data_IF_750964794069
#
_entry.id   IF_750964794069
#
_cell.length_a   1.000
_cell.length_b   1.000
_cell.length_c   1.000
_cell.angle_alpha   90.00
_cell.angle_beta   90.00
_cell.angle_gamma   90.00
#
_symmetry.space_group_name_H-M   'P 1'
#
loop_
_entity.id
_entity.type
_entity.pdbx_description
1 polymer ?
#
# COMPACT_ATOMS: atom_id res chain seq x y z
N UNK A 1 0.37 15.97 2.89
CA UNK A 1 1.17 16.67 2.92
C UNK A 1 2.37 15.61 3.62
N UNK A 2 3.62 16.26 3.57
CA UNK A 2 4.90 15.27 4.21
C UNK A 2 5.19 15.77 5.64
N UNK A 3 5.95 15.12 6.31
CA UNK A 3 6.41 15.12 7.51
C UNK A 3 7.59 16.17 7.30
N UNK A 4 8.35 16.77 8.13
CA UNK A 4 9.77 17.69 7.88
C UNK A 4 10.85 16.72 7.66
N UNK A 5 11.15 15.82 8.35
CA UNK A 5 11.84 14.95 8.29
C UNK A 5 12.61 14.39 6.80
N UNK A 6 10.95 13.87 6.04
CA UNK A 6 10.59 13.39 4.79
C UNK A 6 11.12 14.75 3.66
N UNK A 7 10.57 15.74 4.21
CA UNK A 7 10.85 16.97 2.64
C UNK A 7 12.34 17.37 3.25
N UNK A 8 13.24 16.93 4.21
CA UNK A 8 14.46 16.89 4.74
C UNK A 8 15.24 16.54 3.56
N UNK A 9 15.17 14.95 3.51
CA UNK A 9 15.74 13.81 2.79
C UNK A 9 15.50 13.84 1.21
N UNK A 10 14.05 14.21 0.81
CA UNK A 10 13.53 14.37 -0.51
C UNK A 10 14.73 15.09 -1.14
N UNK A 11 14.79 16.28 -0.78
CA UNK A 11 15.52 17.32 -0.61
C UNK A 11 16.93 17.12 -0.52
N UNK A 12 17.44 16.44 -0.07
CA UNK A 12 19.03 15.98 -0.21
C UNK A 12 19.36 16.99 1.19
N UNK A 13 18.79 17.54 1.90
CA UNK A 13 19.11 18.51 2.96
C UNK A 13 19.20 17.40 4.27
N UNK A 14 20.40 16.66 4.25
CA UNK A 14 20.93 16.34 5.78
C UNK A 14 21.77 16.84 6.17
N UNK A 15 22.17 16.39 7.88
CA UNK A 15 22.46 16.98 8.56
C UNK A 15 23.98 17.79 8.17
N UNK A 16 24.32 17.97 6.85
CA UNK A 16 25.19 19.35 6.79
C UNK A 16 24.48 20.17 6.14
N UNK A 17 23.78 20.10 6.27
CA UNK A 17 22.72 21.76 5.40
C UNK A 17 21.44 22.00 6.13
N UNK A 18 21.78 21.34 7.51
CA UNK A 18 20.56 21.26 8.58
C UNK A 18 20.33 23.36 8.30
N UNK A 19 21.70 24.06 8.27
CA UNK A 19 21.59 25.65 8.22
C UNK A 19 20.71 26.30 7.29
N UNK A 20 21.14 25.37 5.95
CA UNK A 20 20.44 25.70 4.41
C UNK A 20 18.81 25.92 4.90
N UNK A 21 18.04 23.95 5.31
CA UNK A 21 17.20 23.53 5.64
C UNK A 21 16.44 24.92 6.40
N UNK A 22 17.12 25.34 7.92
CA UNK A 22 16.46 26.26 8.96
C UNK A 22 16.05 27.81 7.85
N UNK A 23 17.02 28.19 7.30
CA UNK A 23 17.17 29.66 6.56
C UNK A 23 15.17 29.40 5.44
N UNK A 24 15.73 28.25 4.36
CA UNK A 24 14.35 28.13 3.99
C UNK A 24 12.89 27.62 4.41
N UNK A 25 13.37 27.09 6.15
CA UNK A 25 12.22 26.97 6.28
C UNK A 25 11.13 28.46 7.37
N UNK A 26 12.19 29.24 7.58
CA UNK A 26 12.01 30.74 8.17
C UNK A 26 11.42 31.24 7.13
N UNK A 27 11.31 30.95 5.36
CA UNK A 27 11.06 31.95 4.64
C UNK A 27 9.74 31.35 4.17
N UNK A 28 9.40 29.87 4.28
CA UNK A 28 8.22 28.95 4.01
C UNK A 28 6.99 29.23 5.29
N UNK A 29 7.67 29.21 6.18
CA UNK A 29 6.75 29.21 7.47
C UNK A 29 5.48 30.12 7.49
N UNK A 30 5.65 31.21 7.65
CA UNK A 30 4.19 31.81 7.15
C UNK A 30 3.32 31.43 6.53
N UNK A 31 4.02 30.56 5.41
CA UNK A 31 2.50 29.97 4.26
C UNK A 31 2.25 28.51 4.61
N UNK A 32 2.90 28.40 5.44
CA UNK A 32 2.83 26.87 5.66
C UNK A 32 1.40 26.44 6.88
N UNK A 33 0.80 25.30 6.96
CA UNK A 33 0.50 24.92 8.17
C UNK A 33 0.75 23.26 8.94
N UNK A 34 0.72 23.47 9.66
CA UNK A 34 0.66 21.74 10.29
C UNK A 34 -0.92 21.09 10.39
N UNK A 35 -0.86 20.06 9.69
CA UNK A 35 -1.79 18.61 9.97
C UNK A 35 -1.11 17.97 10.88
N UNK A 36 -1.29 17.90 11.96
CA UNK A 36 -0.77 17.07 12.63
C UNK A 36 0.84 17.12 12.53
N UNK A 37 1.67 16.14 12.41
CA UNK A 37 3.12 15.73 12.12
C UNK A 37 3.45 15.92 10.55
N UNK A 38 2.14 16.50 9.69
CA UNK A 38 2.78 17.12 8.16
C UNK A 38 2.28 18.44 8.20
N UNK A 39 2.81 19.41 7.01
CA UNK A 39 3.45 20.20 7.04
C UNK A 39 2.84 20.24 5.22
N UNK A 40 1.71 21.43 5.09
CA UNK A 40 0.93 21.58 4.02
C UNK A 40 0.71 23.27 3.96
N UNK A 41 0.41 23.57 2.59
CA UNK A 41 0.28 24.81 2.07
C UNK A 41 -0.76 25.38 2.84
N UNK A 42 -0.76 26.83 3.75
CA UNK A 42 -2.21 27.12 4.38
C UNK A 42 -2.87 27.91 3.08
N UNK A 43 -2.53 28.46 1.90
CA UNK A 43 -2.90 29.13 1.18
C UNK A 43 -3.24 28.26 -0.44
N UNK A 44 -4.19 28.21 -0.88
CA UNK A 44 -4.50 27.51 -1.61
C UNK A 44 -4.18 28.10 -3.08
N UNK A 45 -3.96 29.64 -3.20
CA UNK A 45 -3.86 30.20 -4.49
C UNK A 45 -2.08 30.21 -4.47
N UNK A 46 -1.30 30.16 -3.14
CA UNK A 46 0.17 29.83 -3.54
C UNK A 46 0.72 28.39 -3.82
N UNK A 47 -0.38 27.43 -3.45
CA UNK A 47 -0.13 25.90 -3.73
C UNK A 47 -0.28 26.05 -5.24
N UNK A 48 -1.46 26.32 -5.77
CA UNK A 48 -1.28 26.39 -7.16
C UNK A 48 -0.37 27.36 -8.03
N UNK A 49 0.13 28.07 -7.63
CA UNK A 49 1.17 28.94 -8.67
C UNK A 49 2.74 28.38 -8.25
N UNK A 50 3.04 27.82 -7.23
CA UNK A 50 3.56 26.69 -6.84
C UNK A 50 3.91 25.78 -7.94
N UNK A 51 2.36 25.10 -7.91
CA UNK A 51 2.75 23.98 -8.75
C UNK A 51 2.18 23.75 -10.49
N UNK A 52 1.71 25.53 -10.98
CA UNK A 52 2.05 26.00 -11.89
C UNK A 52 3.48 26.33 -12.94
N UNK A 53 3.96 26.72 -11.80
CA UNK A 53 5.65 26.78 -11.98
C UNK A 53 6.43 26.12 -12.20
N UNK A 54 6.44 25.03 -11.39
CA UNK A 54 7.05 23.41 -11.40
C UNK A 54 6.50 22.41 -12.16
N UNK A 55 5.70 22.61 -12.96
CA UNK A 55 4.86 21.91 -13.86
C UNK A 55 5.38 20.99 -14.34
N UNK A 56 6.85 20.97 -15.06
CA UNK A 56 7.87 20.63 -16.17
C UNK A 56 8.61 19.68 -14.96
N UNK A 57 8.84 19.77 -14.08
CA UNK A 57 9.58 19.27 -13.12
C UNK A 57 8.45 18.01 -12.29
N UNK A 58 7.37 18.36 -12.18
CA UNK A 58 6.47 17.36 -11.83
C UNK A 58 6.92 15.80 -11.51
N UNK A 59 7.44 15.66 -12.85
CA UNK A 59 7.28 14.09 -12.83
C UNK A 59 8.43 13.45 -11.79
N UNK A 60 9.69 14.41 -12.48
CA UNK A 60 11.06 14.40 -11.79
C UNK A 60 10.89 13.75 -10.07
N UNK A 61 10.16 15.25 -9.76
CA UNK A 61 9.99 15.43 -7.84
C UNK A 61 9.00 14.04 -7.73
N UNK A 62 7.91 13.86 -8.23
CA UNK A 62 7.24 12.79 -7.99
C UNK A 62 8.14 11.51 -8.45
N UNK A 63 8.89 11.15 -9.60
CA UNK A 63 9.67 10.01 -9.09
C UNK A 63 10.76 10.11 -7.96
N UNK A 64 11.41 10.96 -7.04
CA UNK A 64 12.01 10.95 -6.22
C UNK A 64 11.24 11.16 -5.32
N UNK A 65 10.13 11.04 -4.68
CA UNK A 65 9.17 10.94 -3.58
C UNK A 65 9.03 9.19 -3.63
N UNK A 66 8.62 8.79 -4.86
CA UNK A 66 8.64 7.28 -4.97
C UNK A 66 10.00 6.84 -4.58
N UNK A 67 10.79 6.98 -5.10
CA UNK A 67 12.16 6.65 -4.40
C UNK A 67 12.88 6.40 -3.47
N UNK A 68 12.10 7.40 -2.41
CA UNK A 68 12.18 7.83 -0.89
C UNK A 68 11.36 7.00 -0.04
N UNK A 69 10.13 7.16 -1.09
CA UNK A 69 9.14 5.77 -0.27
C UNK A 69 9.07 4.72 -0.07
N UNK A 70 9.68 4.38 -0.85
CA UNK A 70 10.31 3.10 -1.60
C UNK A 70 11.47 2.10 -0.26
N UNK A 71 11.67 3.23 0.26
CA UNK A 71 12.53 2.81 1.40
C UNK A 71 12.65 1.57 2.05
N UNK A 72 12.88 0.43 2.32
CA UNK A 72 12.61 -0.50 3.16
C UNK A 72 12.68 -0.12 4.38
N UNK A 73 13.57 0.90 5.01
CA UNK A 73 13.65 1.21 6.37
C UNK A 73 12.19 2.27 6.88
N UNK A 74 11.98 2.94 6.16
CA UNK A 74 10.54 3.77 6.23
C UNK A 74 9.18 2.74 6.62
N UNK A 75 8.43 3.32 8.03
CA UNK A 75 7.23 2.27 8.92
C UNK A 75 6.47 2.15 7.26
N UNK A 76 5.77 1.18 7.09
CA UNK A 76 4.81 0.51 6.27
C UNK A 76 4.23 1.97 5.91
N UNK A 77 3.49 2.27 7.31
CA UNK A 77 2.61 3.62 7.49
C UNK A 77 2.79 4.12 6.38
N UNK A 78 3.65 4.80 6.34
CA UNK A 78 4.34 5.87 5.45
C UNK A 78 4.45 5.43 4.13
N UNK A 79 4.85 4.32 3.73
CA UNK A 79 5.03 4.12 2.49
C UNK A 79 3.09 3.97 2.06
N UNK A 80 2.27 3.29 2.82
CA UNK A 80 1.16 3.59 2.35
C UNK A 80 0.46 4.75 2.20
N UNK A 81 0.51 5.40 2.67
CA UNK A 81 -0.11 6.84 3.09
C UNK A 81 0.61 7.82 1.52
N UNK A 82 1.46 7.21 1.12
CA UNK A 82 2.22 7.88 -0.10
C UNK A 82 1.89 6.97 -1.42
N UNK A 83 2.83 5.84 -1.62
CA UNK A 83 2.89 5.24 -2.90
C UNK A 83 2.00 5.50 -3.99
N UNK A 84 0.94 4.19 -3.22
CA UNK A 84 -0.65 4.18 -3.80
C UNK A 84 -0.89 5.21 -4.81
N UNK A 85 -0.80 6.68 -4.13
CA UNK A 85 -1.01 7.99 -4.86
C UNK A 85 -0.53 8.34 -5.82
N UNK A 86 1.16 8.00 -5.31
CA UNK A 86 2.21 8.68 -6.81
C UNK A 86 2.12 7.71 -7.84
N UNK A 87 1.93 5.99 -7.42
CA UNK A 87 1.89 5.46 -8.56
C UNK A 87 0.60 5.47 -9.39
N UNK A 88 -0.27 5.94 -9.00
CA UNK A 88 -1.71 6.07 -10.00
C UNK A 88 -1.29 7.34 -10.47
N UNK A 89 -1.05 8.41 -9.86
CA UNK A 89 -0.82 9.62 -10.17
C UNK A 89 0.18 9.65 -11.49
N UNK A 90 0.79 8.70 -11.32
CA UNK A 90 2.16 8.28 -12.60
C UNK A 90 1.93 7.63 -13.47
N UNK A 91 0.75 6.95 -13.28
CA UNK A 91 -0.05 5.72 -14.08
C UNK A 91 1.12 4.63 -14.16
N UNK A 92 1.63 4.28 -13.03
CA UNK A 92 2.89 3.47 -12.83
C UNK A 92 1.90 2.33 -12.43
N UNK A 93 1.30 1.73 -13.08
CA UNK A 93 0.24 0.57 -12.45
C UNK A 93 0.38 -0.96 -12.60
N UNK A 94 2.05 -0.87 -12.86
CA UNK A 94 2.59 -2.59 -12.62
C UNK A 94 3.24 -2.20 -11.13
N UNK A 95 3.72 -1.30 -11.04
CA UNK A 95 4.10 -0.48 -9.30
C UNK A 95 3.40 -0.81 -8.36
N UNK A 96 1.80 -0.18 -8.63
CA UNK A 96 0.88 -0.16 -7.86
C UNK A 96 0.89 -1.94 -7.62
N UNK A 97 0.39 -2.88 -8.58
CA UNK A 97 0.22 -3.97 -8.43
C UNK A 97 1.19 -4.96 -7.61
N UNK A 98 2.32 -4.45 -7.97
CA UNK A 98 3.18 -5.06 -7.13
C UNK A 98 3.40 -4.66 -5.86
N UNK A 99 3.03 -3.55 -5.60
CA UNK A 99 3.09 -2.64 -4.41
C UNK A 99 2.15 -3.69 -3.53
N UNK A 100 0.38 -3.68 -3.95
CA UNK A 100 -0.45 -3.96 -3.37
C UNK A 100 -0.53 -5.74 -3.11
N UNK A 101 -0.07 -6.31 -3.80
CA UNK A 101 0.60 -7.76 -4.03
C UNK A 101 1.68 -8.07 -2.59
N UNK A 102 1.80 -7.27 -2.07
CA UNK A 102 2.72 -7.67 -0.53
C UNK A 102 1.56 -7.79 0.38
N UNK A 103 2.04 -9.14 0.79
CA UNK A 103 1.14 -8.82 2.02
C UNK A 103 1.15 -8.26 3.38
N UNK A 104 2.60 -7.63 3.68
CA UNK A 104 2.97 -6.76 4.69
C UNK A 104 1.77 -5.09 4.75
N UNK A 105 1.82 -5.17 3.59
CA UNK A 105 0.46 -4.15 2.99
C UNK A 105 -0.72 -4.23 2.93
N UNK A 106 -1.24 -5.14 2.75
CA UNK A 106 -2.80 -6.36 2.80
C UNK A 106 -2.93 -6.04 4.22
N UNK A 107 -2.07 -6.92 4.67
CA UNK A 107 -2.25 -6.40 6.38
C UNK A 107 -2.31 -5.56 7.26
N UNK A 108 -1.67 -4.52 6.73
CA UNK A 108 -1.83 -3.26 7.26
C UNK A 108 -3.09 -2.60 7.17
N UNK A 109 -2.92 -2.55 5.88
CA UNK A 109 -4.36 -2.12 5.05
C UNK A 109 -5.69 -2.66 5.43
N UNK A 110 -5.50 -3.64 5.43
CA UNK A 110 -7.07 -4.19 5.87
C UNK A 110 -7.43 -4.11 7.35
N UNK A 111 -5.87 -4.01 8.31
CA UNK A 111 -6.83 -4.46 9.87
C UNK A 111 -6.79 -2.90 10.22
N UNK A 112 -6.41 -1.88 9.59
CA UNK A 112 -6.75 -0.54 9.68
C UNK A 112 -7.85 -0.06 8.90
N UNK A 113 -9.67 0.19 9.67
CA UNK A 113 -10.43 0.46 9.38
C UNK A 113 -10.05 1.60 8.38
N UNK A 114 -9.43 2.57 8.80
CA UNK A 114 -9.40 4.13 7.84
C UNK A 114 -8.58 3.84 6.31
N UNK A 115 -7.84 2.50 6.33
CA UNK A 115 -7.25 2.28 5.45
C UNK A 115 -7.32 1.71 4.37
N UNK A 116 -8.76 0.48 4.82
CA UNK A 116 -9.13 -0.53 4.18
C UNK A 116 -9.88 0.02 3.09
N UNK A 117 -10.75 0.97 3.13
CA UNK A 117 -11.85 1.79 2.46
C UNK A 117 -10.48 2.17 1.00
N UNK A 118 -9.48 2.74 1.12
CA UNK A 118 -8.52 3.16 0.70
C UNK A 118 -7.52 1.68 -0.37
N UNK A 119 -7.56 0.62 0.14
CA UNK A 119 -7.36 -0.44 -0.11
C UNK A 119 -7.88 -0.95 -1.19
N UNK A 120 -9.59 -0.79 -1.26
CA UNK A 120 -10.57 -1.25 -2.27
C UNK A 120 -10.54 -0.40 -3.29
N UNK A 121 -10.52 0.81 -3.12
CA UNK A 121 -10.36 1.75 -4.13
C UNK A 121 -9.06 1.43 -5.09
N UNK A 122 -7.95 1.10 -4.07
CA UNK A 122 -6.70 0.72 -4.89
C UNK A 122 -6.54 -0.01 -6.23
N UNK A 123 -7.61 -1.38 -5.60
CA UNK A 123 -8.10 -2.68 -6.19
C UNK A 123 -9.20 -2.52 -7.42
N UNK A 124 -9.88 -1.31 -7.70
CA UNK A 124 -11.06 -1.19 -8.43
C UNK A 124 -10.00 -0.82 -9.14
N UNK A 125 -8.91 -0.39 -9.28
CA UNK A 125 -8.20 -0.35 -10.33
C UNK A 125 -7.82 -1.62 -11.38
N UNK A 126 -7.78 -2.67 -10.91
CA UNK A 126 -7.41 -4.19 -11.24
C UNK A 126 -8.49 -4.95 -11.61
N UNK A 127 -8.83 -6.03 -12.24
CA UNK A 127 -8.91 -7.23 -12.83
C UNK A 127 -9.09 -8.02 -11.50
N UNK A 128 -10.27 -9.15 -11.54
CA UNK A 128 -9.78 -10.10 -10.86
C UNK A 128 -9.23 -11.05 -10.77
N UNK A 129 -8.41 -11.40 -11.94
CA UNK A 129 -7.25 -12.06 -12.13
C UNK A 129 -6.31 -11.49 -11.61
N UNK A 130 -5.97 -10.18 -11.52
CA UNK A 130 -4.68 -9.74 -10.78
C UNK A 130 -4.55 -10.13 -9.11
N UNK A 131 -6.07 -9.68 -8.46
CA UNK A 131 -6.18 -10.08 -7.00
C UNK A 131 -6.11 -11.90 -6.91
N UNK A 132 -6.14 -12.57 -7.78
CA UNK A 132 -5.65 -13.97 -8.17
C UNK A 132 -4.21 -14.49 -7.88
N UNK A 133 -3.20 -13.14 -7.93
CA UNK A 133 -1.48 -12.85 -7.70
C UNK A 133 -1.67 -13.59 -6.33
N UNK A 134 -2.43 -12.91 -5.42
CA UNK A 134 -2.36 -13.48 -3.69
C UNK A 134 -1.73 -14.59 -4.01
N UNK A 135 -2.43 -15.74 -4.34
CA UNK A 135 -2.41 -17.34 -4.38
C UNK A 135 -1.08 -17.70 -4.45
N UNK A 136 -0.87 -17.46 -5.48
CA UNK A 136 1.05 -17.34 -6.49
C UNK A 136 1.94 -16.97 -5.25
N UNK A 137 1.74 -15.53 -4.52
CA UNK A 137 2.40 -15.39 -3.28
C UNK A 137 2.80 -15.73 -2.10
N UNK A 138 1.24 -16.09 -2.06
CA UNK A 138 1.30 -16.93 -0.47
C UNK A 138 1.86 -18.71 -0.84
N UNK A 139 2.04 -19.05 -2.29
CA UNK A 139 2.53 -20.46 -2.06
C UNK A 139 4.13 -20.61 -2.08
N UNK A 140 5.08 -19.30 -2.73
CA UNK A 140 6.33 -19.31 -2.85
C UNK A 140 7.03 -18.46 -1.88
N UNK A 141 6.12 -18.55 -0.81
CA UNK A 141 7.00 -17.43 0.24
C UNK A 141 6.76 -17.67 1.69
N UNK A 142 5.39 -18.38 1.94
CA UNK A 142 4.72 -18.12 3.81
C UNK A 142 5.33 -19.31 4.38
N UNK A 143 5.42 -19.03 5.66
CA UNK A 143 5.69 -20.46 6.39
C UNK A 143 4.09 -21.08 6.66
N UNK A 144 3.22 -21.84 7.06
CA UNK A 144 2.37 -22.76 6.87
C UNK A 144 1.71 -22.46 7.66
N UNK A 145 1.72 -21.90 8.84
CA UNK A 145 0.72 -21.33 9.79
C UNK A 145 0.76 -19.94 9.52
N UNK A 146 1.14 -18.96 9.01
CA UNK A 146 0.74 -18.04 8.57
C UNK A 146 0.20 -17.81 7.04
N UNK A 147 0.58 -18.78 6.50
CA UNK A 147 -0.34 -18.75 5.09
C UNK A 147 -2.02 -19.35 4.81
N UNK A 148 -2.39 -20.00 6.27
CA UNK A 148 -3.84 -20.61 6.51
C UNK A 148 -4.42 -18.93 6.94
N UNK A 149 -4.15 -18.46 8.15
CA UNK A 149 -4.42 -17.29 8.69
C UNK A 149 -4.20 -15.74 7.40
N UNK A 150 -3.37 -15.57 6.44
CA UNK A 150 -3.40 -14.95 5.28
C UNK A 150 -4.31 -15.32 4.76
N UNK A 151 -5.00 -16.41 4.13
CA UNK A 151 -5.70 -17.10 3.15
C UNK A 151 -6.89 -16.34 3.45
N UNK A 152 -7.24 -16.87 4.97
CA UNK A 152 -8.60 -16.66 5.16
C UNK A 152 -9.27 -15.38 5.73
N UNK A 153 -7.37 -14.13 5.93
CA UNK A 153 -7.96 -12.65 5.44
C UNK A 153 -8.46 -12.13 4.20
N UNK A 154 -7.59 -12.70 3.06
CA UNK A 154 -7.90 -12.45 1.68
C UNK A 154 -9.26 -12.92 1.15
N UNK A 155 -9.53 -14.26 1.52
CA UNK A 155 -10.37 -15.00 1.44
C UNK A 155 -12.14 -13.97 1.67
N UNK A 156 -11.92 -13.41 3.03
CA UNK A 156 -13.15 -12.90 3.57
C UNK A 156 -13.01 -11.71 3.16
N UNK A 157 -11.73 -10.50 2.94
CA UNK A 157 -11.87 -9.36 2.63
C UNK A 157 -12.21 -9.41 0.56
N UNK A 158 -12.20 -10.49 -0.16
CA UNK A 158 -12.98 -10.45 -1.45
C UNK A 158 -14.27 -10.96 -1.21
N UNK A 159 -14.76 -11.72 -0.63
CA UNK A 159 -16.10 -12.08 -0.04
C UNK A 159 -16.78 -10.63 0.29
N UNK A 160 -16.21 -10.11 1.06
CA UNK A 160 -17.27 -9.13 1.88
C UNK A 160 -16.80 -7.86 0.62
N UNK A 161 -15.81 -7.70 0.16
CA UNK A 161 -15.77 -6.03 -0.35
C UNK A 161 -15.51 -6.45 -2.06
N UNK A 162 -15.46 -7.10 -3.04
CA UNK A 162 -15.12 -8.06 -4.19
C UNK A 162 -15.88 -7.45 -5.02
N UNK A 163 -17.43 -7.27 -4.64
CA UNK A 163 -18.43 -6.32 -5.53
C UNK A 163 -17.87 -4.94 -5.76
N UNK A 164 -17.34 -4.15 -4.72
CA UNK A 164 -16.80 -2.65 -4.32
C UNK A 164 -15.25 -2.83 -5.27
N UNK A 165 -14.96 -3.69 -5.23
CA UNK A 165 -13.66 -3.66 -6.16
C UNK A 165 -13.38 -4.29 -7.63
N UNK A 166 -14.48 -4.97 -7.84
CA UNK A 166 -14.43 -5.90 -8.92
C UNK A 166 -15.69 -5.29 -10.24
N UNK A 167 -16.10 -4.83 -11.35
CA UNK A 167 -17.12 -5.50 -11.84
C UNK A 167 -18.05 -6.53 -11.54
N UNK A 168 -19.66 -5.87 -11.75
CA UNK A 168 -20.56 -7.02 -11.38
C UNK A 168 -20.77 -7.96 -12.29
N UNK A 169 -20.40 -7.88 -13.65
CA UNK A 169 -19.72 -9.13 -14.33
C UNK A 169 -19.05 -10.33 -14.08
N UNK A 170 -18.01 -9.73 -12.79
CA UNK A 170 -16.87 -10.64 -12.41
C UNK A 170 -17.99 -11.09 -11.07
N UNK A 171 -18.89 -11.31 -10.60
CA UNK A 171 -20.03 -11.76 -9.41
C UNK A 171 -19.43 -13.26 -9.42
N UNK A 172 -19.57 -13.97 -10.13
CA UNK A 172 -19.80 -15.00 -10.12
C UNK A 172 -18.08 -15.68 -10.27
N UNK A 173 -16.94 -15.44 -10.81
CA UNK A 173 -15.69 -15.44 -10.66
C UNK A 173 -15.26 -14.72 -9.06
N UNK A 174 -16.05 -13.83 -8.85
CA UNK A 174 -15.78 -13.68 -7.15
C UNK A 174 -16.30 -14.85 -6.62
N UNK A 175 -17.53 -15.77 -6.33
CA UNK A 175 -18.00 -16.55 -5.80
C UNK A 175 -16.99 -17.76 -5.53
N UNK A 176 -16.33 -18.05 -7.02
CA UNK A 176 -15.61 -19.82 -7.42
C UNK A 176 -14.04 -18.90 -6.90
N UNK A 177 -13.63 -17.72 -6.79
CA UNK A 177 -12.53 -17.39 -6.12
C UNK A 177 -12.28 -18.14 -4.90
N UNK A 178 -13.61 -17.23 -4.39
CA UNK A 178 -13.74 -17.46 -2.70
C UNK A 178 -13.67 -18.96 -2.30
N UNK A 179 -14.55 -20.29 -3.00
CA UNK A 179 -14.85 -21.09 -3.01
C UNK A 179 -13.87 -22.09 -2.72
N UNK A 180 -12.68 -21.39 -3.86
CA UNK A 180 -10.89 -21.90 -4.29
C UNK A 180 -10.63 -21.84 -3.09
N UNK A 181 -10.49 -20.70 -2.45
CA UNK A 181 -9.24 -19.95 -1.30
C UNK A 181 -10.22 -20.77 -0.36
N UNK A 182 -11.12 -21.06 -0.40
CA UNK A 182 -11.81 -22.42 1.42
C UNK A 182 -12.13 -23.28 1.19
N UNK A 183 -11.36 -24.17 0.26
CA UNK A 183 -11.33 -25.44 -0.57
C UNK A 183 -9.95 -25.39 -0.06
N UNK A 184 -8.46 -24.61 -0.38
CA UNK A 184 -6.93 -24.81 -0.24
C UNK A 184 -7.09 -24.62 1.62
N UNK A 185 -8.00 -23.81 2.27
CA UNK A 185 -8.08 -23.19 3.89
C UNK A 185 -7.95 -25.08 4.04
N UNK A 186 -9.23 -25.25 3.74
CA UNK A 186 -9.27 -27.15 4.49
C UNK A 186 -8.63 -28.13 3.54
N UNK A 187 -7.88 -28.33 3.08
CA UNK A 187 -7.34 -28.76 2.51
C UNK A 187 -5.64 -28.89 3.19
N UNK A 188 -4.96 -27.91 3.40
CA UNK A 188 -3.79 -27.19 4.26
C UNK A 188 -4.18 -27.93 5.72
N UNK A 189 -5.34 -27.33 6.19
CA UNK A 189 -5.32 -27.96 7.45
C UNK A 189 -5.72 -29.71 7.75
N UNK A 190 -6.47 -30.45 6.59
CA UNK A 190 -6.36 -31.67 6.82
C UNK A 190 -4.95 -32.59 6.93
N UNK A 191 -4.19 -31.66 5.95
CA UNK A 191 -2.66 -32.49 5.79
C UNK A 191 -2.04 -31.94 7.46
N UNK A 192 -2.42 -31.11 7.94
CA UNK A 192 -2.40 -30.37 9.49
C UNK A 192 -2.43 -31.28 10.54
N UNK A 193 -3.09 -32.12 10.34
CA UNK A 193 -4.35 -32.64 11.18
C UNK A 193 -3.54 -33.89 11.08
N UNK A 194 -3.16 -35.01 10.01
CA UNK A 194 -3.02 -36.10 9.54
C UNK A 194 -1.54 -35.67 9.74
N UNK A 195 -0.57 -35.04 9.79
CA UNK A 195 0.73 -35.02 10.39
C UNK A 195 0.79 -34.79 11.80
N UNK A 196 -0.31 -34.52 12.21
CA UNK A 196 -0.19 -34.46 13.84
C UNK A 196 -0.67 -35.51 14.33
N UNK A 197 -1.45 -36.86 13.74
CA UNK A 197 -2.34 -37.95 14.33
C UNK A 197 -0.74 -39.33 13.99
N UNK A 198 -0.08 -39.69 12.46
CA UNK A 198 0.95 -40.51 12.59
C UNK A 198 1.99 -40.62 13.62
N UNK A 199 2.31 -39.39 14.35
CA UNK A 199 3.50 -39.46 15.21
C UNK A 199 3.40 -40.71 16.99
N UNK A 200 2.19 -40.81 17.04
CA UNK A 200 1.29 -41.39 17.93
C UNK A 200 1.25 -42.78 18.46
N UNK A 201 1.49 -43.63 16.94
CA UNK A 201 1.38 -45.50 16.98
C UNK A 201 2.30 -45.62 16.72
N UNK A 202 3.51 -45.51 16.87
CA UNK A 202 5.26 -46.37 16.75
C UNK A 202 5.62 -46.62 17.73
#
# INVERSE_FOLDING_TARGET
>A
GLAEDDIKRIAGLCEEKENLWHQLFCLIEPYMEWNGDRLQFADRRLKSAIIDRYKGDESCIKNTMILYFQNINLPIERQYDELPYLYEDMNRMDDLLTYLLNLNVFRYAHTNRHKKDALIKHWANFELSDFNQYLNVLNNGIEKTEYITTLYELSNFLYFHGIEMFPDEERYEIESVHLSMCENIISKLNTEIENKIEPSQL
#
